data_IF_298786548583
#
_entry.id   IF_298786548583
#
_cell.length_a   1.000
_cell.length_b   1.000
_cell.length_c   1.000
_cell.angle_alpha   90.00
_cell.angle_beta   90.00
_cell.angle_gamma   90.00
#
_symmetry.space_group_name_H-M   'P 1'
#
loop_
_entity.id
_entity.type
_entity.pdbx_description
1 polymer ?
#
# COMPACT_ATOMS: atom_id res chain seq x y z
N UNK A 1 15.95 -29.84 -52.12
CA UNK A 1 16.62 -28.94 -51.58
C UNK A 1 15.93 -27.84 -51.03
N UNK A 2 16.17 -28.30 -49.07
CA UNK A 2 15.86 -27.01 -48.28
C UNK A 2 17.09 -26.22 -48.34
N UNK A 3 16.75 -25.02 -48.34
CA UNK A 3 17.62 -24.05 -47.33
C UNK A 3 16.80 -22.92 -46.32
N UNK A 4 17.03 -23.22 -45.18
CA UNK A 4 16.26 -21.86 -44.23
C UNK A 4 17.29 -20.59 -44.54
N UNK A 5 15.83 -19.71 -43.97
CA UNK A 5 15.87 -18.41 -43.97
C UNK A 5 16.59 -18.22 -42.43
N UNK A 6 17.67 -17.53 -41.86
CA UNK A 6 18.16 -17.74 -40.64
C UNK A 6 17.95 -16.69 -39.99
N UNK A 7 17.44 -16.74 -38.48
CA UNK A 7 16.81 -16.05 -37.11
C UNK A 7 17.69 -14.64 -37.07
N UNK A 8 17.89 -13.90 -37.35
CA UNK A 8 18.31 -12.77 -36.92
C UNK A 8 17.90 -10.88 -37.26
N UNK A 9 16.63 -11.45 -35.83
CA UNK A 9 15.58 -9.90 -35.56
C UNK A 9 15.53 -9.74 -34.21
N UNK A 10 15.67 -11.30 -33.47
CA UNK A 10 15.62 -11.11 -32.24
C UNK A 10 16.71 -10.87 -30.69
N UNK A 11 17.69 -10.22 -31.49
CA UNK A 11 18.76 -9.80 -30.79
C UNK A 11 19.15 -8.02 -30.53
N UNK A 12 18.18 -7.51 -30.86
CA UNK A 12 18.39 -5.60 -30.42
C UNK A 12 17.56 -5.36 -29.61
N UNK A 13 16.94 -6.39 -28.76
CA UNK A 13 16.26 -6.08 -27.09
C UNK A 13 17.28 -6.27 -25.72
N UNK A 14 18.13 -6.71 -26.33
CA UNK A 14 19.51 -6.85 -25.19
C UNK A 14 19.89 -5.36 -24.37
N UNK A 15 20.43 -4.82 -25.49
CA UNK A 15 21.56 -4.18 -25.26
C UNK A 15 21.43 -2.53 -24.67
N UNK A 16 20.18 -2.13 -24.26
CA UNK A 16 20.06 -0.69 -23.69
C UNK A 16 19.74 -0.79 -22.23
N UNK A 17 19.29 -1.59 -21.61
CA UNK A 17 19.08 -2.46 -20.63
C UNK A 17 19.90 -1.94 -19.65
N UNK A 18 20.93 -2.32 -19.59
CA UNK A 18 21.88 -2.91 -18.27
C UNK A 18 21.92 -1.58 -16.86
N UNK A 19 21.87 -0.42 -17.13
CA UNK A 19 22.35 0.75 -16.57
C UNK A 19 21.16 0.95 -15.26
N UNK A 20 19.34 0.62 -15.82
CA UNK A 20 18.60 1.15 -15.01
C UNK A 20 18.09 -0.02 -13.99
N UNK A 21 18.66 -1.33 -14.69
CA UNK A 21 18.48 -2.49 -13.77
C UNK A 21 19.22 -2.53 -12.67
N UNK A 22 20.58 -2.03 -13.30
CA UNK A 22 21.72 -2.17 -12.12
C UNK A 22 21.34 -1.11 -10.40
N UNK A 23 20.91 -0.33 -11.23
CA UNK A 23 20.31 1.08 -10.28
C UNK A 23 19.11 0.58 -9.25
N UNK A 24 18.10 -0.05 -9.94
CA UNK A 24 17.31 -1.56 -9.18
C UNK A 24 17.63 -1.71 -8.16
N UNK A 25 18.42 -2.74 -8.96
CA UNK A 25 19.41 -3.97 -8.07
C UNK A 25 19.99 -3.83 -7.04
N UNK A 26 20.47 -2.55 -6.79
CA UNK A 26 21.76 -2.02 -5.54
C UNK A 26 20.78 -1.90 -4.28
N UNK A 27 19.61 -1.08 -4.44
CA UNK A 27 18.94 -0.66 -3.30
C UNK A 27 18.31 -1.84 -2.54
N UNK A 28 18.29 -3.11 -2.63
CA UNK A 28 17.66 -4.61 -2.50
C UNK A 28 18.74 -5.30 -1.58
N UNK A 29 18.86 -4.81 -0.64
CA UNK A 29 19.49 -5.52 0.30
C UNK A 29 18.56 -6.16 1.37
N UNK A 30 17.91 -7.57 1.75
CA UNK A 30 17.01 -8.12 2.65
C UNK A 30 16.31 -8.15 2.80
N UNK A 31 15.05 -7.32 2.44
CA UNK A 31 13.36 -7.57 2.74
C UNK A 31 12.91 -7.86 1.30
N UNK A 32 12.57 -8.87 1.06
CA UNK A 32 11.58 -9.74 -0.49
C UNK A 32 10.35 -8.35 -0.36
N UNK A 33 10.62 -7.37 -1.70
CA UNK A 33 9.73 -6.58 -2.26
C UNK A 33 8.61 -7.27 -2.99
N UNK A 34 7.36 -6.51 -2.71
CA UNK A 34 6.35 -6.59 -4.37
C UNK A 34 7.12 -5.89 -5.35
N UNK A 35 7.22 -6.16 -6.65
CA UNK A 35 7.25 -5.04 -7.80
C UNK A 35 6.02 -5.90 -8.96
N UNK A 36 5.37 -4.42 -9.38
CA UNK A 36 4.77 -4.54 -10.85
C UNK A 36 5.20 -3.69 -11.30
N UNK A 37 5.45 -4.18 -12.73
CA UNK A 37 5.52 -3.42 -14.04
C UNK A 37 4.42 -3.57 -14.85
N UNK A 38 3.90 -2.27 -15.24
CA UNK A 38 2.72 -2.08 -16.12
C UNK A 38 3.02 -1.53 -17.58
N UNK A 39 2.81 -2.24 -18.45
CA UNK A 39 3.02 -1.52 -20.02
C UNK A 39 1.64 -1.30 -20.86
N UNK A 40 1.39 0.14 -20.57
CA UNK A 40 0.42 1.02 -21.65
C UNK A 40 0.83 0.65 -23.25
N UNK A 41 -0.75 -0.31 -23.47
CA UNK A 41 -0.71 -0.23 -25.08
C UNK A 41 -1.98 0.39 -25.61
N UNK A 42 -2.46 1.11 -24.92
CA UNK A 42 -3.35 1.99 -25.32
C UNK A 42 -2.96 3.12 -26.20
N UNK A 43 -4.17 3.25 -27.33
CA UNK A 43 -3.78 4.22 -27.93
C UNK A 43 -3.85 5.65 -27.06
N UNK A 44 -3.76 5.89 -26.08
CA UNK A 44 -3.38 7.26 -25.57
C UNK A 44 -2.74 7.09 -24.08
N UNK A 45 -2.04 8.13 -23.44
CA UNK A 45 -1.47 8.31 -22.33
C UNK A 45 -2.34 7.95 -20.68
N UNK A 46 -2.01 7.37 -19.88
CA UNK A 46 -2.82 6.59 -19.10
C UNK A 46 -1.88 6.92 -17.71
N UNK A 47 -3.28 7.22 -16.59
CA UNK A 47 -2.78 7.44 -15.04
C UNK A 47 -3.07 6.08 -14.38
N UNK A 48 -2.36 5.78 -13.50
CA UNK A 48 -2.85 4.62 -12.90
C UNK A 48 -2.52 4.54 -10.98
N UNK A 49 -3.60 3.80 -10.50
CA UNK A 49 -3.46 3.92 -9.05
C UNK A 49 -3.21 2.68 -7.99
N UNK A 50 -2.19 2.57 -7.19
CA UNK A 50 -2.21 1.43 -6.76
C UNK A 50 -2.95 1.14 -5.21
N UNK A 51 -4.23 0.38 -5.05
CA UNK A 51 -5.19 -0.11 -4.23
C UNK A 51 -4.32 -0.87 -3.63
N UNK A 52 -4.44 -1.15 -2.20
CA UNK A 52 -4.67 -2.42 -1.24
C UNK A 52 -6.46 -2.87 -1.17
N UNK A 53 -6.78 -4.18 -0.76
CA UNK A 53 -7.71 -4.51 -0.52
C UNK A 53 -7.34 -4.28 1.09
N UNK A 54 -8.82 -3.42 1.32
CA UNK A 54 -8.62 -3.33 3.17
C UNK A 54 -8.28 -4.08 3.83
N UNK A 55 -7.48 -3.49 5.18
CA UNK A 55 -6.99 -4.33 5.99
C UNK A 55 -7.84 -5.12 6.87
N UNK A 56 -7.83 -6.47 7.33
CA UNK A 56 -8.38 -6.78 8.19
C UNK A 56 -8.05 -5.55 9.78
N UNK A 57 -9.23 -5.51 10.36
CA UNK A 57 -9.02 -4.97 11.38
C UNK A 57 -10.28 -5.03 12.55
N UNK A 58 -9.56 -5.69 13.95
CA UNK A 58 -10.67 -6.26 14.74
C UNK A 58 -10.08 -5.12 16.25
N UNK A 59 -11.31 -4.89 17.03
CA UNK A 59 -12.23 -5.01 16.21
C UNK A 59 -13.65 -4.58 15.32
N UNK A 60 -14.41 -4.98 14.68
CA UNK A 60 -15.00 -4.03 13.53
C UNK A 60 -15.26 -2.37 13.82
N UNK A 61 -14.31 -1.44 12.55
CA UNK A 61 -14.75 -0.09 13.08
C UNK A 61 -16.05 0.37 12.11
N UNK A 62 -16.47 1.41 12.34
CA UNK A 62 -17.71 1.77 11.64
C UNK A 62 -17.38 2.06 10.21
N UNK A 63 -15.85 2.65 10.15
CA UNK A 63 -15.51 2.76 8.00
C UNK A 63 -14.41 2.95 8.16
N UNK A 64 -13.79 1.87 7.47
CA UNK A 64 -12.67 1.90 7.00
C UNK A 64 -12.59 2.35 5.61
N UNK A 65 -11.25 3.21 5.42
CA UNK A 65 -11.48 4.06 4.02
C UNK A 65 -9.65 3.52 3.57
N UNK A 66 -9.95 3.00 1.98
CA UNK A 66 -8.57 2.58 2.06
C UNK A 66 -8.14 3.73 0.81
N UNK A 67 -7.01 4.32 0.37
CA UNK A 67 -6.22 5.13 -0.52
C UNK A 67 -5.71 4.55 -1.46
N UNK A 68 -5.03 5.66 -2.38
CA UNK A 68 -4.22 5.28 -3.47
C UNK A 68 -2.83 5.30 -2.72
N UNK A 69 -2.11 4.04 -2.41
CA UNK A 69 -1.08 3.82 -2.32
C UNK A 69 0.02 4.44 -3.06
N UNK A 70 0.10 4.44 -4.60
CA UNK A 70 1.14 4.89 -5.13
C UNK A 70 0.23 5.01 -6.57
N UNK A 71 0.75 6.50 -6.85
CA UNK A 71 0.44 6.90 -8.50
C UNK A 71 1.40 6.71 -9.42
N UNK A 72 0.93 6.55 -10.69
CA UNK A 72 1.85 6.53 -11.85
C UNK A 72 0.90 7.96 -13.01
N UNK A 73 1.25 8.63 -13.62
CA UNK A 73 0.83 9.60 -14.18
C UNK A 73 1.51 9.85 -15.66
N UNK A 74 0.45 9.96 -16.70
CA UNK A 74 1.10 10.22 -17.92
C UNK A 74 1.79 8.91 -18.57
N UNK A 75 1.50 7.95 -18.27
CA UNK A 75 2.66 6.98 -18.54
C UNK A 75 2.09 6.92 -20.03
N UNK A 76 3.46 6.78 -20.94
CA UNK A 76 3.00 7.12 -22.46
C UNK A 76 2.20 5.74 -23.40
N UNK A 77 1.48 6.59 -24.35
CA UNK A 77 0.75 5.80 -25.19
C UNK A 77 1.72 4.25 -25.82
N UNK A 78 0.61 3.18 -26.19
CA UNK A 78 1.87 2.09 -26.87
C UNK A 78 2.90 1.47 -26.46
N UNK A 79 3.60 1.90 -25.81
CA UNK A 79 5.22 2.00 -25.21
C UNK A 79 5.16 2.30 -23.75
N UNK A 80 4.61 3.04 -22.78
CA UNK A 80 5.11 3.46 -21.62
C UNK A 80 5.19 2.70 -20.73
N UNK A 81 5.78 2.33 -20.13
CA UNK A 81 5.76 1.27 -19.05
C UNK A 81 5.89 2.08 -17.65
N UNK A 82 4.75 1.88 -16.52
CA UNK A 82 4.74 1.97 -14.92
C UNK A 82 5.53 1.11 -14.45
N UNK A 83 6.04 1.26 -13.05
CA UNK A 83 6.90 0.67 -11.89
C UNK A 83 6.14 1.13 -10.66
N UNK A 84 5.59 -0.11 -10.17
CA UNK A 84 5.27 0.28 -8.33
C UNK A 84 6.07 -0.97 -7.84
N UNK A 85 6.91 -0.23 -6.73
CA UNK A 85 7.77 -1.50 -6.11
C UNK A 85 7.40 -0.86 -4.64
N UNK A 86 7.74 -2.13 -3.57
CA UNK A 86 7.07 -1.64 -2.11
C UNK A 86 7.34 -2.71 -1.43
N UNK A 87 8.11 -2.62 0.02
CA UNK A 87 8.72 -3.59 0.78
C UNK A 87 6.61 -4.63 1.11
N UNK A 88 7.35 -6.20 1.58
CA UNK A 88 6.38 -6.68 1.89
C UNK A 88 5.67 -6.84 3.36
N UNK A 89 7.22 -6.48 4.00
CA UNK A 89 6.46 -6.36 5.55
C UNK A 89 7.24 -5.56 6.22
N UNK A 90 7.63 -3.88 5.71
CA UNK A 90 8.03 -3.09 6.63
C UNK A 90 6.62 -2.04 6.44
N UNK A 91 5.83 -2.27 7.22
CA UNK A 91 4.28 -1.74 7.64
C UNK A 91 5.10 -0.58 8.87
N UNK A 92 3.69 0.45 8.43
CA UNK A 92 3.42 1.51 9.99
C UNK A 92 2.53 1.54 10.23
N UNK A 93 2.07 1.60 11.42
CA UNK A 93 1.19 2.03 12.43
C UNK A 93 1.14 3.29 12.49
N UNK A 94 -0.26 4.29 11.68
CA UNK A 94 -0.56 5.78 11.84
C UNK A 94 -1.32 6.18 12.64
N UNK A 95 -0.78 6.85 12.78
CA UNK A 95 -2.28 8.08 14.03
C UNK A 95 -1.90 9.36 13.16
N UNK A 96 -2.76 10.25 13.60
CA UNK A 96 -3.03 11.53 13.17
C UNK A 96 -4.34 12.44 12.80
N UNK A 97 -3.97 13.74 12.21
CA UNK A 97 -5.30 14.22 11.95
C UNK A 97 -5.26 14.30 10.09
N UNK A 98 -6.91 13.92 10.15
CA UNK A 98 -6.81 14.01 8.09
C UNK A 98 -8.21 14.91 7.95
N UNK A 99 -7.84 16.21 7.46
CA UNK A 99 -8.88 16.88 7.53
C UNK A 99 -9.00 17.67 5.61
N UNK A 100 -10.26 17.01 5.28
CA UNK A 100 -10.30 17.43 3.24
C UNK A 100 -11.42 17.90 3.07
N UNK A 101 -11.51 19.09 2.82
CA UNK A 101 -11.93 19.76 2.26
C UNK A 101 -12.05 20.09 0.56
N UNK A 102 -13.05 20.60 -0.02
CA UNK A 102 -13.10 20.61 -2.05
C UNK A 102 -11.24 21.57 -2.18
N UNK A 103 -10.56 22.42 -0.95
CA UNK A 103 -9.60 23.34 -1.41
C UNK A 103 -8.41 22.91 -0.54
N UNK A 104 -8.89 22.45 0.79
CA UNK A 104 -7.90 22.27 1.87
C UNK A 104 -7.86 20.94 2.26
N UNK A 105 -6.75 20.27 1.80
CA UNK A 105 -6.14 18.89 2.47
C UNK A 105 -5.22 19.04 3.60
N UNK A 106 -5.28 18.85 4.89
CA UNK A 106 -4.46 19.17 5.52
C UNK A 106 -4.60 17.24 6.02
N UNK A 107 -3.00 16.88 6.51
CA UNK A 107 -2.81 15.90 7.62
C UNK A 107 -1.88 16.14 8.02
N UNK A 108 -1.62 15.26 9.18
CA UNK A 108 -0.71 15.38 10.18
C UNK A 108 -0.63 13.97 10.26
N UNK A 109 0.91 13.35 10.63
CA UNK A 109 0.77 12.06 10.78
C UNK A 109 2.08 11.43 11.62
N UNK A 110 1.78 10.76 12.39
CA UNK A 110 2.63 10.18 13.29
C UNK A 110 2.47 9.04 12.51
N UNK A 111 3.89 8.21 12.82
CA UNK A 111 4.28 7.01 12.54
C UNK A 111 4.91 5.65 13.52
N UNK A 112 4.83 4.71 13.93
CA UNK A 112 4.86 3.83 14.54
C UNK A 112 5.41 2.32 13.53
N UNK A 113 6.51 2.15 13.63
CA UNK A 113 7.15 0.78 12.57
C UNK A 113 6.53 -0.13 13.37
N UNK A 114 6.35 -1.07 12.79
CA UNK A 114 5.44 -2.45 13.05
C UNK A 114 5.89 -3.64 12.79
N UNK A 115 6.62 -4.62 13.28
CA UNK A 115 6.57 -5.94 13.45
C UNK A 115 4.81 -7.08 13.24
N UNK A 116 5.01 -7.68 12.35
CA UNK A 116 3.54 -8.38 12.46
C UNK A 116 3.79 -9.69 13.45
N UNK A 117 2.71 -10.54 14.12
CA UNK A 117 2.93 -11.34 15.07
C UNK A 117 2.91 -12.54 14.18
N UNK A 118 3.83 -13.51 14.56
CA UNK A 118 4.42 -14.39 13.50
C UNK A 118 4.59 -15.66 14.34
N UNK A 119 4.54 -16.86 13.78
CA UNK A 119 4.85 -18.13 14.43
C UNK A 119 3.35 -19.06 14.55
N UNK A 120 3.49 -20.00 15.04
CA UNK A 120 2.30 -21.12 15.56
C UNK A 120 1.95 -20.67 16.96
N UNK A 121 0.87 -21.51 17.60
CA UNK A 121 0.23 -21.34 19.00
C UNK A 121 1.42 -21.46 19.72
N UNK A 122 1.91 -22.89 19.83
CA UNK A 122 3.67 -22.81 20.61
C UNK A 122 4.48 -22.05 20.53
N UNK A 123 4.94 -21.18 19.67
CA UNK A 123 6.24 -20.47 19.11
C UNK A 123 5.42 -19.25 18.31
N UNK A 124 4.66 -18.22 19.24
CA UNK A 124 4.00 -17.83 18.99
C UNK A 124 4.69 -16.28 18.97
N UNK A 125 5.79 -15.18 18.52
CA UNK A 125 6.23 -14.08 18.32
C UNK A 125 4.89 -13.06 18.44
N UNK A 126 4.12 -12.30 19.25
CA UNK A 126 3.39 -11.29 19.06
C UNK A 126 4.14 -9.97 18.35
N UNK A 127 3.19 -9.38 17.66
CA UNK A 127 3.49 -8.18 16.58
C UNK A 127 3.52 -6.66 17.61
N UNK A 128 4.04 -6.27 17.14
CA UNK A 128 4.33 -4.84 17.73
C UNK A 128 2.90 -4.18 18.02
N UNK A 129 3.14 -3.48 19.48
CA UNK A 129 2.35 -2.69 19.87
C UNK A 129 2.67 -1.37 19.87
N UNK A 130 1.51 -0.28 18.54
CA UNK A 130 1.83 1.16 19.38
C UNK A 130 0.72 1.18 19.75
N UNK A 131 1.16 2.36 20.94
CA UNK A 131 0.16 2.75 22.06
C UNK A 131 0.07 4.34 21.44
N UNK A 132 -1.00 5.18 20.71
CA UNK A 132 -1.42 6.17 20.53
C UNK A 132 -1.56 6.57 22.40
N UNK A 133 -1.21 8.18 21.54
CA UNK A 133 -1.40 9.13 22.71
C UNK A 133 -2.46 10.08 22.46
N UNK A 134 -3.57 10.83 22.92
CA UNK A 134 -4.58 11.41 22.17
C UNK A 134 -4.88 12.69 23.65
N UNK A 135 -3.57 12.59 24.15
CA UNK A 135 -3.64 14.30 25.36
C UNK A 135 -3.78 15.32 24.17
N UNK A 136 -3.44 15.34 23.45
CA UNK A 136 -3.02 16.70 22.28
C UNK A 136 -4.83 17.01 21.83
N UNK A 137 -4.50 17.67 20.78
CA UNK A 137 -5.49 18.09 19.63
C UNK A 137 -4.76 17.12 18.38
N UNK A 138 -3.78 17.13 18.03
CA UNK A 138 -3.29 15.83 17.17
C UNK A 138 -3.10 14.23 17.67
N UNK A 139 -3.41 13.01 17.48
CA UNK A 139 -3.00 12.11 18.31
C UNK A 139 -1.49 11.61 17.64
N UNK A 140 -0.74 11.12 18.77
CA UNK A 140 0.59 10.84 17.93
C UNK A 140 1.21 9.63 19.20
N UNK A 141 1.88 8.71 18.64
CA UNK A 141 2.41 7.59 19.29
C UNK A 141 3.55 7.84 20.03
N UNK A 142 2.80 7.01 21.79
CA UNK A 142 3.33 7.54 22.73
C UNK A 142 4.81 6.82 22.33
N UNK A 143 6.16 6.78 23.90
CA UNK A 143 7.29 6.12 23.58
C UNK A 143 7.24 4.69 24.00
N UNK A 144 7.67 3.77 22.82
CA UNK A 144 7.65 2.39 22.65
C UNK A 144 8.26 1.57 23.79
N UNK A 145 7.67 0.78 25.01
CA UNK A 145 8.05 0.35 25.76
C UNK A 145 9.30 -0.87 25.86
N UNK A 146 9.35 -1.49 24.43
CA UNK A 146 10.07 -2.62 23.48
C UNK A 146 9.04 -3.84 23.97
N UNK A 147 9.34 -4.54 23.40
CA UNK A 147 9.11 -6.12 22.97
C UNK A 147 7.95 -6.91 23.95
N UNK A 148 8.29 -6.51 25.08
CA UNK A 148 7.49 -6.99 26.56
C UNK A 148 5.78 -6.93 26.09
N UNK A 149 5.81 -5.44 25.88
CA UNK A 149 4.48 -4.67 25.46
C UNK A 149 3.60 -5.29 24.52
N UNK A 150 4.49 -5.85 23.43
CA UNK A 150 3.55 -5.95 22.02
C UNK A 150 2.91 -7.36 22.37
N UNK A 151 1.21 -6.97 21.90
CA UNK A 151 0.46 -7.60 21.66
C UNK A 151 -0.81 -7.81 20.37
N UNK A 152 0.14 -7.92 19.61
CA UNK A 152 -0.23 -8.39 17.79
C UNK A 152 -0.72 -9.55 17.96
N UNK A 153 -1.68 -9.54 17.07
CA UNK A 153 -1.88 -11.25 16.83
C UNK A 153 -1.32 -11.64 15.35
N UNK A 154 -1.62 -13.03 15.40
CA UNK A 154 -0.47 -13.60 14.58
C UNK A 154 -1.35 -13.11 12.86
N UNK A 155 -0.13 -12.54 11.90
CA UNK A 155 -0.44 -11.64 10.43
C UNK A 155 -0.97 -10.18 10.94
N UNK A 156 -1.20 -9.54 12.55
CA UNK A 156 -1.11 -8.13 12.52
C UNK A 156 -0.38 -7.47 13.67
N UNK A 157 -0.71 -6.33 13.62
CA UNK A 157 -0.21 -5.58 14.64
C UNK A 157 -1.16 -5.00 15.64
N UNK A 158 -0.48 -4.30 16.39
CA UNK A 158 -1.45 -3.46 17.78
C UNK A 158 -1.62 -2.20 17.76
N UNK A 159 -2.48 -2.01 17.45
CA UNK A 159 -2.54 -0.40 17.79
C UNK A 159 -3.57 -0.14 19.06
N UNK A 160 -2.56 0.43 20.26
CA UNK A 160 -4.24 0.92 21.48
C UNK A 160 -4.26 2.01 21.89
N UNK A 161 -5.57 2.27 22.12
CA UNK A 161 -6.06 3.33 22.22
C UNK A 161 -6.24 3.82 23.36
N UNK A 162 -5.84 5.22 24.02
CA UNK A 162 -6.10 5.63 25.26
C UNK A 162 -7.83 6.14 25.71
N UNK A 163 -8.25 6.15 26.98
CA UNK A 163 -9.23 6.26 27.34
C UNK A 163 -9.74 7.48 27.99
N UNK A 164 -8.92 8.73 27.23
CA UNK A 164 -9.61 10.38 27.40
C UNK A 164 -10.15 10.83 26.70
N UNK A 165 -11.05 10.49 25.67
CA UNK A 165 -11.66 10.46 24.76
C UNK A 165 -12.56 9.72 24.33
N UNK A 166 -13.58 10.20 23.39
CA UNK A 166 -15.14 10.18 22.83
C UNK A 166 -14.82 9.53 21.21
N UNK A 167 -15.35 8.89 20.79
CA UNK A 167 -15.56 8.59 19.27
C UNK A 167 -15.85 9.47 18.62
N UNK A 168 -17.15 10.51 18.99
CA UNK A 168 -17.50 11.90 18.56
C UNK A 168 -16.29 12.74 18.53
N UNK A 169 -15.86 13.41 19.57
CA UNK A 169 -14.43 13.91 19.69
C UNK A 169 -13.22 13.59 18.66
N UNK A 170 -12.35 12.34 18.80
CA UNK A 170 -12.31 11.94 17.36
C UNK A 170 -12.98 11.99 16.04
N UNK A 171 -13.94 11.88 15.38
CA UNK A 171 -14.77 11.91 14.54
C UNK A 171 -14.57 13.71 14.31
N UNK A 172 -14.90 14.55 14.75
CA UNK A 172 -15.05 15.65 15.11
C UNK A 172 -13.48 16.78 15.23
N UNK A 173 -12.64 15.93 15.13
CA UNK A 173 -11.51 16.57 15.06
C UNK A 173 -10.66 16.13 14.04
N UNK A 174 -11.35 14.99 13.12
CA UNK A 174 -10.60 14.15 11.80
C UNK A 174 -9.30 13.44 12.44
N UNK A 175 -9.48 12.83 13.73
CA UNK A 175 -8.83 11.68 13.95
C UNK A 175 -8.78 10.71 12.80
N UNK A 176 -7.35 9.93 13.11
CA UNK A 176 -7.48 8.68 12.68
C UNK A 176 -6.29 7.66 12.84
N UNK A 177 -6.18 6.52 12.83
CA UNK A 177 -5.77 5.67 12.57
C UNK A 177 -5.32 4.54 11.70
N UNK A 178 -4.58 4.17 11.56
CA UNK A 178 -4.22 3.03 10.46
C UNK A 178 -3.22 2.45 10.36
N UNK A 179 -3.14 2.14 8.89
CA UNK A 179 -1.60 1.43 8.49
C UNK A 179 -1.20 1.78 6.84
N UNK A 180 0.06 1.82 6.91
CA UNK A 180 0.77 2.74 6.10
C UNK A 180 1.98 1.73 5.64
N UNK A 181 3.01 2.06 4.65
CA UNK A 181 4.27 1.89 4.31
C UNK A 181 5.14 2.33 5.38
N UNK A 182 6.19 2.23 5.17
CA UNK A 182 7.82 2.76 5.73
C UNK A 182 8.24 3.20 4.67
N UNK A 183 7.52 4.53 4.91
CA UNK A 183 8.39 6.10 3.81
C UNK A 183 8.41 7.15 4.71
N UNK A 184 9.42 7.54 4.02
CA UNK A 184 9.69 8.92 3.87
C UNK A 184 8.37 9.44 3.79
N UNK A 185 8.05 10.96 4.71
CA UNK A 185 6.60 11.67 4.80
C UNK A 185 6.61 12.62 2.70
N UNK A 186 7.40 12.09 2.35
CA UNK A 186 7.19 12.84 0.82
C UNK A 186 5.21 12.20 0.55
N UNK A 187 4.74 13.01 -0.38
CA UNK A 187 3.69 13.06 -0.67
C UNK A 187 3.44 12.19 -1.84
N UNK A 188 4.26 11.44 -2.29
CA UNK A 188 3.96 10.10 -3.33
C UNK A 188 4.05 8.96 -2.93
N UNK A 189 3.76 8.87 -1.76
CA UNK A 189 3.52 7.48 -0.80
C UNK A 189 2.16 7.54 -0.17
N UNK A 190 1.31 6.61 -0.09
CA UNK A 190 0.03 6.95 0.38
C UNK A 190 -0.13 5.90 1.12
N UNK A 191 -0.78 5.93 2.32
CA UNK A 191 -1.48 5.13 3.38
C UNK A 191 -2.61 4.07 3.00
N UNK A 192 -2.36 2.70 3.63
CA UNK A 192 -3.04 1.61 3.03
C UNK A 192 -4.38 2.31 3.12
N UNK A 193 -5.01 2.49 4.21
CA UNK A 193 -6.12 2.58 5.02
C UNK A 193 -6.46 3.15 6.27
N UNK A 194 -7.39 4.08 6.50
CA UNK A 194 -7.41 4.60 7.74
C UNK A 194 -9.01 4.20 8.38
N UNK A 195 -8.79 4.78 10.01
CA UNK A 195 -10.51 4.79 10.51
C UNK A 195 -10.16 5.62 11.63
N UNK A 196 -11.74 6.14 11.97
CA UNK A 196 -11.95 6.96 12.59
C UNK A 196 -11.57 5.86 14.46
N UNK A 197 -10.22 6.23 14.76
CA UNK A 197 -10.82 5.63 16.33
C UNK A 197 -11.49 5.56 17.49
N UNK A 198 -12.12 4.84 17.96
CA UNK A 198 -12.81 4.86 19.38
C UNK A 198 -11.54 4.58 20.63
N UNK A 199 -12.19 4.99 21.86
CA UNK A 199 -11.01 4.94 22.48
C UNK A 199 -11.36 3.95 23.53
N UNK A 200 -10.84 3.27 24.30
CA UNK A 200 -10.03 1.94 24.86
C UNK A 200 -9.78 0.71 24.80
N UNK A 201 -9.47 0.93 23.35
CA UNK A 201 -9.60 -0.36 22.36
C UNK A 201 -8.33 -0.33 22.06
N UNK A 202 -8.17 -1.98 21.94
CA UNK A 202 -6.55 -2.28 21.36
C UNK A 202 -7.25 -3.06 19.77
N UNK A 203 -6.58 -2.24 18.70
CA UNK A 203 -7.13 -2.30 17.48
C UNK A 203 -6.05 -3.57 16.62
N UNK A 204 -6.49 -4.66 16.26
CA UNK A 204 -5.56 -5.55 15.87
C UNK A 204 -5.81 -5.30 14.41
N UNK A 205 -4.41 -5.01 13.54
CA UNK A 205 -4.44 -4.57 12.53
C UNK A 205 -3.58 -6.06 11.41
N UNK A 206 -4.01 -6.38 10.58
CA UNK A 206 -3.29 -7.19 10.03
C UNK A 206 -3.49 -6.49 8.54
N UNK A 207 -2.68 -6.25 7.37
CA UNK A 207 -2.46 -6.12 5.91
C UNK A 207 -2.73 -6.99 4.82
N UNK A 208 -3.23 -6.17 4.25
CA UNK A 208 -3.72 -7.48 2.76
C UNK A 208 -2.60 -7.81 1.47
N UNK A 209 -2.69 -8.81 1.42
CA UNK A 209 -1.63 -9.41 0.26
C UNK A 209 -2.41 -9.60 -1.22
N UNK A 210 -3.46 -8.39 -1.26
CA UNK A 210 -4.34 -8.16 -2.46
C UNK A 210 -4.00 -7.03 -2.88
N UNK A 211 -3.91 -6.22 -4.29
CA UNK A 211 -3.69 -4.82 -4.50
C UNK A 211 -4.47 -4.97 -5.64
N UNK A 212 -5.11 -3.92 -6.18
CA UNK A 212 -5.82 -3.57 -7.13
C UNK A 212 -4.88 -2.32 -8.14
N UNK A 213 -4.80 -2.52 -9.51
CA UNK A 213 -4.51 -1.20 -10.55
C UNK A 213 -5.74 -0.74 -10.76
N UNK A 214 -5.56 0.98 -11.02
CA UNK A 214 -6.61 1.46 -11.37
C UNK A 214 -6.28 2.27 -12.27
N UNK A 215 -7.12 2.26 -13.61
CA UNK A 215 -6.64 3.01 -14.71
C UNK A 215 -7.19 4.48 -14.44
N UNK A 216 -7.02 5.29 -13.24
CA UNK A 216 -7.16 6.33 -13.25
C UNK A 216 -6.61 7.71 -12.49
N UNK A 217 -6.01 9.10 -12.74
CA UNK A 217 -5.75 9.87 -12.64
C UNK A 217 -6.15 10.64 -11.01
N UNK A 218 -5.61 9.78 -10.10
CA UNK A 218 -5.61 9.81 -8.47
C UNK A 218 -4.42 10.64 -7.87
N UNK A 219 -4.16 11.39 -6.73
CA UNK A 219 -3.44 11.46 -5.89
C UNK A 219 -2.87 10.80 -4.93
N UNK A 220 -2.08 10.35 -4.33
CA UNK A 220 -1.06 9.26 -3.57
C UNK A 220 -2.15 10.04 -2.74
N UNK A 221 -2.55 9.63 -1.39
CA UNK A 221 -3.74 9.48 -0.58
C UNK A 221 -5.04 9.42 -0.49
N UNK A 222 -5.45 10.13 -2.11
CA UNK A 222 -7.00 10.24 -2.32
C UNK A 222 -7.55 8.93 -1.91
N UNK A 223 -8.77 9.34 -1.14
CA UNK A 223 -9.81 8.51 -0.67
C UNK A 223 -10.34 7.44 -1.87
N UNK A 224 -10.74 5.97 -1.89
CA UNK A 224 -11.27 5.25 -2.65
C UNK A 224 -12.46 6.20 -3.43
N UNK A 225 -12.81 6.51 -4.73
CA UNK A 225 -13.80 7.04 -4.59
C UNK A 225 -15.18 6.38 -4.73
N UNK A 226 -16.21 7.18 -4.21
CA UNK A 226 -17.22 6.07 -3.99
C UNK A 226 -17.98 5.25 -5.15
N UNK A 227 -17.32 6.21 -6.49
CA UNK A 227 -18.25 5.35 -8.14
C UNK A 227 -16.95 4.39 -8.55
N UNK A 228 -16.33 3.82 -7.78
CA UNK A 228 -14.83 2.97 -7.71
C UNK A 228 -15.54 1.43 -7.10
N UNK A 229 -15.29 0.67 -8.45
CA UNK A 229 -15.96 -0.84 -7.98
C UNK A 229 -14.62 -1.72 -8.35
N UNK A 230 -13.77 -2.43 -7.13
CA UNK A 230 -12.51 -3.46 -7.53
C UNK A 230 -12.89 -4.32 -7.82
N UNK A 231 -14.26 -5.16 -8.29
CA UNK A 231 -14.69 -6.33 -9.07
C UNK A 231 -14.20 -6.17 -10.40
N UNK A 232 -14.54 -4.89 -10.73
CA UNK A 232 -13.98 -4.44 -12.40
C UNK A 232 -12.52 -4.32 -12.52
N UNK A 233 -11.69 -4.57 -11.46
CA UNK A 233 -10.49 -3.62 -11.39
C UNK A 233 -9.30 -4.90 -11.48
N UNK A 234 -8.37 -4.88 -12.19
CA UNK A 234 -7.22 -5.79 -12.47
C UNK A 234 -6.58 -5.78 -10.83
N UNK A 235 -7.12 -7.36 -10.14
CA UNK A 235 -6.97 -7.49 -8.81
C UNK A 235 -5.46 -8.28 -8.93
N UNK A 236 -4.90 -8.52 -8.00
CA UNK A 236 -3.11 -8.93 -7.65
C UNK A 236 -3.03 -9.35 -6.49
N UNK A 237 -3.45 -10.79 -6.36
CA UNK A 237 -3.26 -11.83 -4.76
C UNK A 237 -1.71 -12.28 -4.95
N UNK A 238 -1.15 -11.52 -4.16
CA UNK A 238 0.39 -11.95 -3.88
C UNK A 238 0.79 -13.45 -2.93
N UNK A 239 -0.30 -13.45 -2.24
CA UNK A 239 -0.67 -15.43 -1.84
C UNK A 239 -0.30 -16.30 -2.77
N UNK A 240 -0.76 -15.89 -4.37
CA UNK A 240 -1.20 -16.79 -5.63
C UNK A 240 0.10 -16.30 -5.91
N UNK A 241 0.48 -15.02 -6.69
CA UNK A 241 1.50 -14.73 -7.30
C UNK A 241 2.55 -14.60 -6.98
N UNK A 242 3.64 -14.37 -8.19
CA UNK A 242 5.13 -14.19 -7.87
C UNK A 242 5.48 -12.59 -7.07
N UNK A 243 6.37 -12.80 -6.76
CA UNK A 243 6.36 -11.00 -5.84
C UNK A 243 6.91 -9.98 -6.83
N UNK A 244 7.11 -10.66 -8.02
CA UNK A 244 7.39 -9.36 -9.34
C UNK A 244 6.65 -10.24 -10.46
N UNK A 245 4.86 -9.72 -10.86
CA UNK A 245 4.28 -9.59 -11.92
C UNK A 245 4.36 -8.32 -13.47
N UNK A 246 3.77 -8.89 -14.12
CA UNK A 246 4.00 -7.69 -15.32
C UNK A 246 2.32 -7.87 -15.95
N UNK A 247 1.84 -6.62 -15.95
CA UNK A 247 0.70 -6.48 -17.29
C UNK A 247 0.62 -5.74 -18.01
N UNK A 248 -0.17 -5.74 -18.60
CA UNK A 248 -0.46 -5.02 -19.83
C UNK A 248 -2.08 -4.44 -20.43
N UNK A 249 -1.70 -3.43 -20.03
CA UNK A 249 -2.93 -2.46 -20.52
C UNK A 249 -3.32 -2.30 -21.76
N UNK A 250 -4.57 -2.63 -22.47
CA UNK A 250 -4.35 -3.07 -23.95
C UNK A 250 -5.40 -2.02 -24.43
N UNK A 251 -5.87 -2.12 -26.00
CA UNK A 251 -7.09 -0.91 -26.31
C UNK A 251 -8.08 -1.25 -26.06
N UNK A 252 -8.81 -2.07 -25.06
CA UNK A 252 -10.19 -2.53 -24.91
C UNK A 252 -10.59 -1.93 -23.39
N UNK A 253 -9.38 -0.66 -23.29
CA UNK A 253 -9.06 -0.46 -22.05
C UNK A 253 -9.12 -1.78 -20.42
N UNK A 254 -8.63 -2.90 -21.10
CA UNK A 254 -8.47 -4.20 -19.89
C UNK A 254 -7.40 -3.93 -19.70
N UNK A 255 -6.75 -3.93 -18.32
CA UNK A 255 -5.36 -4.38 -17.66
C UNK A 255 -5.34 -6.18 -17.79
N UNK A 256 -4.59 -7.01 -17.62
CA UNK A 256 -4.31 -8.20 -17.66
C UNK A 256 -2.82 -8.24 -17.15
N UNK A 257 -2.99 -9.74 -16.23
CA UNK A 257 -1.80 -10.02 -15.88
C UNK A 257 -1.45 -11.14 -16.92
N UNK A 258 -0.13 -10.80 -17.15
CA UNK A 258 1.26 -11.39 -18.50
C UNK A 258 2.13 -12.46 -18.00
N UNK A 259 2.75 -12.20 -16.96
CA UNK A 259 3.64 -12.89 -16.24
C UNK A 259 3.31 -13.02 -14.24
N UNK A 260 2.40 -14.18 -13.96
CA UNK A 260 2.06 -14.58 -12.82
C UNK A 260 2.62 -14.81 -11.83
#
# INVERSE_FOLDING_TARGET
>A
MADEVPLAQAKVFSDTMPQLDLMARSLFNGGASYTITLLNKTGASQSYALFSQPPSVKPTVERLTSHAILVARDVAARTGNAFFTFPRDKYHAICGVNQQDDSVHLRVLDRCAVTLGSGRTSNFHRGTTCAMDASSATPFFASWAGPADDQGEIGAFCLRTPGGFTFEKAKNNHWIAGLGLSTSGNALVGIYASFTPGPRTDYQIGPSQVFYIVPRALDANDPTPDDLDFSQECKLDFASLSSSVELVHDDDNVIRIFNP
#
